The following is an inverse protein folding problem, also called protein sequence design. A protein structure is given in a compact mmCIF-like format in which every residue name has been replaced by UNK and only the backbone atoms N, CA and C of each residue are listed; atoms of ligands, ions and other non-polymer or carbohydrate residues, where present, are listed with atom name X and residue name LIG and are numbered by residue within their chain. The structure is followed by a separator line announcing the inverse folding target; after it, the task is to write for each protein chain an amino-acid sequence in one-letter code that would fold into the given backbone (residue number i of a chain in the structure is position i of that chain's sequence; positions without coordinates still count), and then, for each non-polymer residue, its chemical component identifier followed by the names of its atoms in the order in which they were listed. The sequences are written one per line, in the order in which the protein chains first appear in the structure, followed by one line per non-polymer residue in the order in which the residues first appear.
data_IF_078654678208
#
_entry.id   IF_078654678208
#
_cell.length_a   1.000
_cell.length_b   1.000
_cell.length_c   1.000
_cell.angle_alpha   90.00
_cell.angle_beta   90.00
_cell.angle_gamma   90.00
#
_symmetry.space_group_name_H-M   'P 1'
#
loop_
_entity.id
_entity.type
_entity.pdbx_description
1 polymer ?
#
# COMPACT_ATOMS: atom_id res chain seq x y z
N UNK A 1 14.79 -57.01 18.58
CA UNK A 1 14.46 -55.61 19.45
C UNK A 1 14.82 -54.46 18.64
N UNK A 2 14.91 -53.50 17.89
CA UNK A 2 15.07 -52.48 17.75
C UNK A 2 14.49 -51.74 16.90
N UNK A 3 13.47 -50.99 16.81
CA UNK A 3 13.08 -50.07 15.60
C UNK A 3 13.55 -48.74 15.70
N UNK A 4 13.50 -48.58 14.53
CA UNK A 4 14.63 -46.77 14.30
C UNK A 4 13.40 -46.26 13.14
N UNK A 5 12.67 -45.23 13.25
CA UNK A 5 11.77 -44.46 12.94
C UNK A 5 12.20 -44.11 11.28
N UNK A 6 11.13 -44.71 10.87
CA UNK A 6 10.76 -43.78 9.49
C UNK A 6 10.72 -42.52 9.68
N UNK A 7 11.40 -41.40 9.79
CA UNK A 7 11.00 -40.10 10.01
C UNK A 7 10.38 -39.54 8.18
N UNK A 8 8.80 -40.23 8.67
CA UNK A 8 7.77 -39.11 7.73
C UNK A 8 7.74 -37.50 7.66
N UNK A 9 8.49 -36.80 6.79
CA UNK A 9 8.21 -35.58 6.67
C UNK A 9 7.06 -35.18 7.02
N UNK A 10 7.23 -33.76 7.96
CA UNK A 10 5.88 -33.53 8.57
C UNK A 10 5.20 -32.28 7.56
N UNK A 11 4.96 -32.89 6.73
CA UNK A 11 3.72 -32.31 5.50
C UNK A 11 2.53 -31.71 6.39
N UNK A 12 2.38 -32.01 7.21
CA UNK A 12 0.94 -32.39 8.20
C UNK A 12 0.61 -30.71 8.18
N UNK A 13 -0.20 -30.19 6.70
CA UNK A 13 -0.47 -29.06 7.13
C UNK A 13 -1.48 -28.34 8.31
N UNK A 14 -2.00 -27.67 8.94
CA UNK A 14 -2.62 -26.77 10.05
C UNK A 14 -4.06 -27.12 9.60
N UNK A 15 -4.83 -27.91 9.80
CA UNK A 15 -6.42 -28.77 9.80
C UNK A 15 -7.22 -27.72 9.01
N UNK A 16 -7.10 -26.57 9.04
CA UNK A 16 -8.37 -25.38 9.16
C UNK A 16 -8.05 -24.58 7.84
N UNK A 17 -7.47 -24.18 7.10
CA UNK A 17 -7.02 -23.24 6.07
C UNK A 17 -6.37 -22.93 4.96
N UNK A 18 -6.82 -22.81 3.69
CA UNK A 18 -6.32 -22.49 2.25
C UNK A 18 -5.74 -21.30 2.75
N UNK A 19 -4.83 -20.91 2.66
CA UNK A 19 -3.84 -19.65 2.77
C UNK A 19 -3.77 -18.84 1.76
N UNK A 20 -3.87 -19.85 0.00
CA UNK A 20 -4.05 -19.08 -0.88
C UNK A 20 -5.45 -18.03 -0.98
N UNK A 21 -6.77 -18.55 -0.02
CA UNK A 21 -7.76 -17.53 -0.11
C UNK A 21 -7.84 -16.48 0.26
N UNK A 22 -7.19 -16.63 2.48
CA UNK A 22 -6.60 -15.53 3.01
C UNK A 22 -6.11 -14.69 1.88
N UNK A 23 -4.72 -14.97 1.80
CA UNK A 23 -4.08 -13.83 0.74
C UNK A 23 -4.69 -13.56 -0.36
N UNK A 24 -5.28 -14.24 -1.26
CA UNK A 24 -5.99 -13.32 -1.91
C UNK A 24 -7.09 -12.55 -1.92
N UNK A 25 -8.39 -13.10 -0.50
CA UNK A 25 -8.70 -11.89 -0.21
C UNK A 25 -8.22 -10.71 0.12
N UNK A 26 -7.17 -10.76 0.91
CA UNK A 26 -6.29 -9.38 1.40
C UNK A 26 -5.95 -8.60 0.42
N UNK A 27 -5.57 -9.18 -0.70
CA UNK A 27 -4.66 -9.14 -1.78
C UNK A 27 -6.20 -8.20 -2.85
N UNK A 28 -7.05 -8.26 -3.06
CA UNK A 28 -8.07 -7.44 -3.37
C UNK A 28 -9.10 -6.61 -2.72
N UNK A 29 -8.72 -6.38 -1.12
CA UNK A 29 -9.00 -5.77 -0.04
C UNK A 29 -7.71 -5.32 0.50
N UNK A 30 -7.06 -4.26 0.05
CA UNK A 30 -5.44 -4.25 0.33
C UNK A 30 -5.87 -3.54 1.87
N UNK A 31 -7.22 -2.70 1.63
CA UNK A 31 -7.55 -2.16 3.23
C UNK A 31 -8.43 -2.24 4.20
N UNK A 32 -8.40 -3.34 3.84
CA UNK A 32 -9.27 -4.37 4.94
C UNK A 32 -8.87 -4.42 6.05
N UNK A 33 -9.10 -4.56 7.14
CA UNK A 33 -8.73 -4.88 8.86
C UNK A 33 -8.84 -6.52 8.82
N UNK A 34 -7.88 -6.59 9.91
CA UNK A 34 -7.61 -7.72 10.09
C UNK A 34 -8.58 -8.93 10.95
N UNK A 35 -9.77 -8.00 11.97
CA UNK A 35 -10.97 -8.39 12.20
C UNK A 35 -12.10 -8.26 11.03
N UNK A 36 -12.05 -7.74 9.93
CA UNK A 36 -13.03 -7.88 8.86
C UNK A 36 -13.00 -9.22 7.84
N UNK A 37 -11.14 -9.24 7.47
CA UNK A 37 -11.04 -10.48 7.41
C UNK A 37 -10.87 -12.16 8.55
N UNK A 38 -10.93 -11.68 9.62
CA UNK A 38 -11.45 -13.09 10.36
C UNK A 38 -13.09 -12.83 10.48
N UNK A 39 -13.46 -12.16 9.99
CA UNK A 39 -14.97 -12.47 10.05
C UNK A 39 -15.40 -12.77 8.13
N UNK A 40 -15.41 -12.57 7.33
CA UNK A 40 -14.99 -13.49 6.08
C UNK A 40 -14.99 -14.82 6.15
N UNK A 41 -13.69 -15.09 6.91
CA UNK A 41 -12.86 -16.48 7.58
C UNK A 41 -14.08 -17.45 8.17
N UNK A 42 -14.69 -16.79 9.06
CA UNK A 42 -16.24 -17.17 9.67
C UNK A 42 -16.71 -17.68 8.79
N UNK A 43 -16.97 -16.86 7.88
CA UNK A 43 -18.25 -16.77 6.86
C UNK A 43 -17.98 -18.28 6.08
N UNK A 44 -16.83 -18.62 5.92
CA UNK A 44 -16.13 -19.65 5.01
C UNK A 44 -16.34 -21.25 6.12
N UNK A 45 -16.20 -20.98 7.56
CA UNK A 45 -16.11 -22.21 8.15
C UNK A 45 -15.01 -22.55 8.99
N UNK A 46 -13.83 -20.78 8.65
CA UNK A 46 -12.47 -21.42 8.99
C UNK A 46 -12.11 -19.73 10.12
N UNK A 47 -12.44 -20.87 11.57
CA UNK A 47 -11.79 -19.73 12.61
C UNK A 47 -10.34 -19.69 13.07
N UNK A 48 -9.77 -18.22 12.44
CA UNK A 48 -8.53 -18.16 12.94
C UNK A 48 -8.76 -17.24 14.18
N UNK A 49 -7.57 -16.91 14.76
CA UNK A 49 -6.74 -15.99 15.43
C UNK A 49 -6.32 -15.02 14.78
N UNK A 50 -6.34 -13.30 15.05
CA UNK A 50 -5.55 -12.31 14.27
C UNK A 50 -4.63 -12.31 14.28
N UNK A 51 -3.89 -12.88 15.19
CA UNK A 51 -2.64 -12.82 15.09
C UNK A 51 -1.92 -13.60 13.92
N UNK A 52 -2.76 -15.47 13.82
CA UNK A 52 -2.09 -16.35 13.05
C UNK A 52 -2.93 -15.36 11.35
N UNK A 53 -3.65 -14.73 11.30
CA UNK A 53 -3.76 -13.92 9.89
C UNK A 53 -2.78 -13.15 9.72
N UNK A 54 -2.47 -12.24 11.05
CA UNK A 54 -1.47 -11.73 10.59
C UNK A 54 -0.01 -12.19 10.20
N UNK A 55 0.38 -13.49 11.03
CA UNK A 55 1.58 -13.62 11.02
C UNK A 55 1.63 -14.53 9.26
N UNK A 56 0.23 -15.09 9.03
CA UNK A 56 0.20 -15.46 7.70
C UNK A 56 0.41 -14.43 6.03
N UNK A 57 -0.09 -13.32 6.64
CA UNK A 57 -0.01 -11.93 5.82
C UNK A 57 1.75 -11.71 5.22
N UNK A 58 2.42 -11.57 6.69
CA UNK A 58 3.78 -11.09 6.57
C UNK A 58 4.69 -11.99 6.49
N UNK A 59 4.28 -13.07 6.34
CA UNK A 59 5.06 -14.22 5.58
C UNK A 59 4.69 -14.35 4.47
N UNK A 60 3.78 -13.98 3.80
CA UNK A 60 3.25 -14.07 2.36
C UNK A 60 3.84 -12.14 1.71
N UNK A 61 4.43 -11.84 2.77
CA UNK A 61 5.08 -9.96 1.97
C UNK A 61 3.47 -9.07 2.32
N UNK A 62 2.59 -9.11 3.01
CA UNK A 62 1.85 -8.23 2.77
C UNK A 62 1.60 -7.97 4.64
N UNK A 63 2.20 -6.57 3.97
CA UNK A 63 2.47 -5.80 5.47
C UNK A 63 1.11 -4.18 5.27
N UNK A 64 0.85 -3.69 6.32
CA UNK A 64 -0.28 -2.69 6.84
C UNK A 64 0.86 -1.89 6.54
N UNK A 65 0.08 -0.92 5.42
CA UNK A 65 1.14 0.50 5.09
C UNK A 65 0.14 1.84 4.87
N UNK A 66 0.36 2.63 5.48
CA UNK A 66 -0.71 3.60 5.06
C UNK A 66 -0.67 4.21 3.50
N UNK A 67 -1.80 4.41 2.69
CA UNK A 67 -1.66 5.05 1.76
C UNK A 67 -0.92 6.48 1.62
N UNK A 68 -0.59 6.81 0.53
CA UNK A 68 0.17 8.31 0.61
C UNK A 68 -0.73 8.98 0.36
N UNK A 69 -0.89 10.05 0.38
CA UNK A 69 -2.00 11.48 0.31
C UNK A 69 -1.41 11.56 -0.96
N UNK A 70 -2.31 11.58 -2.16
CA UNK A 70 -2.11 12.14 -3.38
C UNK A 70 -3.12 13.44 -3.39
N UNK A 71 -2.75 14.42 -4.84
CA UNK A 71 -3.78 15.36 -4.76
C UNK A 71 -5.00 14.81 -5.88
N UNK A 72 -6.14 15.07 -6.11
CA UNK A 72 -6.93 14.80 -6.75
C UNK A 72 -6.97 15.08 -7.96
N UNK A 73 -6.65 13.98 -8.90
CA UNK A 73 -6.41 14.57 -10.19
C UNK A 73 -7.69 13.71 -11.15
N UNK A 74 -7.89 14.87 -11.81
CA UNK A 74 -9.11 14.21 -13.02
C UNK A 74 -8.55 13.88 -14.04
N UNK A 75 -9.15 12.84 -14.47
CA UNK A 75 -8.64 12.11 -15.86
C UNK A 75 -8.39 12.69 -17.24
N UNK A 76 -8.55 13.97 -17.25
CA UNK A 76 -7.92 15.53 -18.09
C UNK A 76 -7.00 15.50 -17.44
N UNK A 77 -6.12 16.09 -16.24
CA UNK A 77 -5.11 16.33 -16.02
C UNK A 77 -4.11 15.59 -15.92
N UNK A 78 -4.57 14.17 -15.43
CA UNK A 78 -4.08 12.78 -15.84
C UNK A 78 -3.21 12.82 -17.42
N UNK A 79 -4.05 13.19 -18.09
CA UNK A 79 -3.33 12.93 -19.99
C UNK A 79 -2.87 13.98 -19.85
N UNK A 80 -2.97 15.50 -19.59
CA UNK A 80 -2.15 16.63 -19.31
C UNK A 80 -1.08 15.82 -18.66
N UNK A 81 -0.83 15.73 -17.90
CA UNK A 81 0.87 15.27 -17.38
C UNK A 81 1.20 14.10 -17.98
N UNK A 82 1.09 13.24 -18.83
CA UNK A 82 1.97 12.11 -19.46
C UNK A 82 2.35 12.98 -20.76
N UNK A 83 1.75 13.53 -21.48
CA UNK A 83 2.02 13.95 -22.75
C UNK A 83 2.04 15.65 -22.84
N UNK A 84 2.86 15.82 -22.46
CA UNK A 84 3.10 17.90 -22.16
C UNK A 84 3.80 17.51 -23.61
N UNK A 85 3.29 18.91 -24.03
CA UNK A 85 3.84 19.51 -25.40
C UNK A 85 5.19 20.07 -25.28
N UNK A 86 6.04 19.60 -26.08
CA UNK A 86 7.56 19.88 -25.85
C UNK A 86 7.97 21.07 -26.52
N UNK A 87 6.80 22.18 -26.93
CA UNK A 87 7.19 23.24 -27.45
C UNK A 87 7.08 24.27 -26.60
N UNK A 88 6.10 24.19 -25.23
CA UNK A 88 5.76 24.65 -24.66
C UNK A 88 6.90 25.14 -22.99
N UNK A 89 7.76 24.61 -23.15
CA UNK A 89 8.75 24.55 -22.43
C UNK A 89 9.95 25.28 -22.14
N UNK A 90 10.37 25.76 -23.73
CA UNK A 90 11.85 26.33 -24.04
C UNK A 90 11.64 27.79 -23.61
N UNK A 91 10.46 28.09 -23.31
CA UNK A 91 11.19 29.71 -22.78
C UNK A 91 10.33 30.24 -21.58
N UNK A 92 9.57 29.17 -20.82
CA UNK A 92 8.91 29.26 -19.34
C UNK A 92 9.63 29.16 -18.25
N UNK A 93 9.91 30.68 -17.26
CA UNK A 93 10.03 30.76 -16.10
C UNK A 93 9.01 30.29 -15.09
N UNK A 94 9.17 29.36 -14.53
CA UNK A 94 8.78 28.76 -13.34
C UNK A 94 8.65 29.81 -12.20
N UNK A 95 7.46 30.19 -11.51
CA UNK A 95 7.21 30.89 -10.59
C UNK A 95 5.99 29.79 -9.37
N UNK A 96 6.58 29.36 -8.20
CA UNK A 96 5.30 28.92 -7.54
C UNK A 96 5.56 29.68 -6.26
N UNK A 97 4.38 30.14 -5.30
CA UNK A 97 4.06 30.43 -4.23
C UNK A 97 3.79 29.63 -3.52
N UNK A 98 5.07 29.33 -2.51
CA UNK A 98 4.17 29.10 -0.97
C UNK A 98 4.42 29.74 0.29
N UNK A 99 3.29 29.58 0.74
CA UNK A 99 2.81 29.83 1.99
C UNK A 99 3.99 29.68 3.36
N UNK A 100 4.36 30.58 3.68
CA UNK A 100 5.29 30.20 4.63
C UNK A 100 4.47 30.75 6.18
N UNK A 101 4.34 29.92 6.80
CA UNK A 101 4.08 30.27 8.21
C UNK A 101 5.32 30.73 9.27
N UNK A 102 5.52 32.50 9.90
CA UNK A 102 6.49 32.70 10.59
C UNK A 102 5.99 32.86 11.59
N UNK A 103 6.01 32.36 13.05
CA UNK A 103 5.65 32.76 14.37
C UNK A 103 4.53 32.98 14.74
N UNK A 104 3.56 31.74 15.12
CA UNK A 104 1.84 32.76 15.71
C UNK A 104 1.19 33.40 14.25
N UNK A 105 1.44 34.40 14.00
CA UNK A 105 0.47 35.45 12.83
C UNK A 105 1.11 35.66 11.59
N UNK A 106 2.25 35.66 11.12
CA UNK A 106 2.86 36.34 9.93
C UNK A 106 2.62 35.17 8.84
N UNK A 107 1.73 35.51 7.80
CA UNK A 107 1.94 34.69 6.68
C UNK A 107 3.00 35.56 5.60
N UNK A 108 3.52 34.58 4.87
CA UNK A 108 4.27 35.09 4.05
C UNK A 108 4.50 34.47 2.70
N UNK A 109 4.09 35.25 1.04
CA UNK A 109 4.33 34.78 0.47
C UNK A 109 5.49 34.27 -0.77
N UNK A 110 6.50 33.43 -0.70
CA UNK A 110 7.54 33.75 -1.59
C UNK A 110 7.79 33.13 -2.35
N UNK A 111 8.09 33.72 -4.09
CA UNK A 111 8.30 33.19 -5.01
C UNK A 111 9.42 32.63 -5.72
N UNK A 112 10.05 31.41 -5.76
CA UNK A 112 10.99 30.55 -6.07
C UNK A 112 11.55 31.14 -7.76
N UNK A 113 12.31 31.36 -7.78
CA UNK A 113 12.35 30.78 -9.42
C UNK A 113 13.70 29.87 -9.66
N UNK A 114 13.56 29.08 -10.92
CA UNK A 114 14.18 27.75 -11.27
C UNK A 114 14.15 27.79 -12.58
N UNK A 115 15.47 28.05 -12.95
CA UNK A 115 15.48 27.75 -14.63
C UNK A 115 15.13 25.95 -14.83
N UNK A 116 15.07 25.19 -16.21
CA UNK A 116 14.95 24.20 -16.05
C UNK A 116 16.44 23.04 -16.73
N UNK A 117 16.80 22.35 -15.82
CA UNK A 117 17.56 21.56 -16.19
C UNK A 117 18.29 21.02 -17.66
N UNK A 118 19.15 21.52 -18.21
CA UNK A 118 19.44 21.61 -19.91
C UNK A 118 19.38 19.91 -19.69
#
# INVERSE_FOLDING_TARGET
MAQQGHYQELDVPPKFMKIRELVGEASKKPTATLKELQKSLASTGSVLHVTTISHILHMNGLWGRGARWRPFLTKKNIQALLDPPNSMWENVLWSDETKVELGTKTTLHITQRTPYPQ
#
